data_IF_658683145567
#
_entry.id   IF_658683145567
#
_cell.length_a   1.000
_cell.length_b   1.000
_cell.length_c   1.000
_cell.angle_alpha   90.00
_cell.angle_beta   90.00
_cell.angle_gamma   90.00
#
_symmetry.space_group_name_H-M   'P 1'
#
loop_
_entity.id
_entity.type
_entity.pdbx_description
1 polymer ?
#
# COMPACT_ATOMS: atom_id res chain seq x y z
N UNK A 1 -3.60 1.74 -9.53
CA UNK A 1 -4.15 1.49 -8.05
C UNK A 1 -4.66 2.52 -7.11
N UNK A 2 -5.71 2.28 -6.72
CA UNK A 2 -6.14 3.66 -6.33
C UNK A 2 -5.68 3.86 -5.12
N UNK A 3 -5.89 5.27 -4.85
CA UNK A 3 -5.56 5.52 -3.12
C UNK A 3 -6.58 6.60 -2.64
N UNK A 4 -6.82 6.40 -1.35
CA UNK A 4 -7.38 7.47 -0.46
C UNK A 4 -6.52 8.74 -0.04
N UNK A 5 -7.61 9.20 -0.03
CA UNK A 5 -6.97 11.04 -0.16
C UNK A 5 -5.73 10.88 1.24
N UNK A 6 -5.84 10.23 2.76
CA UNK A 6 -4.89 10.08 3.43
C UNK A 6 -3.50 10.09 2.58
N UNK A 7 -3.36 8.72 1.59
CA UNK A 7 -2.45 7.74 0.60
C UNK A 7 -2.20 8.63 0.09
N UNK A 8 -2.60 10.15 -0.62
CA UNK A 8 -2.26 10.70 -1.46
C UNK A 8 -1.34 12.01 -0.97
N UNK A 9 -2.06 12.75 -0.03
CA UNK A 9 -1.59 13.45 1.09
C UNK A 9 0.23 13.18 1.62
N UNK A 10 0.12 12.04 2.36
CA UNK A 10 1.79 11.44 2.66
C UNK A 10 2.52 11.59 2.08
N UNK A 11 1.78 10.37 0.19
CA UNK A 11 2.76 10.74 -0.89
C UNK A 11 2.84 12.27 -1.11
N UNK A 12 2.55 13.28 -1.31
CA UNK A 12 3.16 14.49 -1.86
C UNK A 12 3.80 15.26 -0.89
N UNK A 13 3.03 14.55 0.56
CA UNK A 13 4.09 14.69 1.48
C UNK A 13 5.81 14.36 1.33
N UNK A 14 5.87 13.75 1.15
CA UNK A 14 7.13 12.86 0.54
C UNK A 14 7.76 13.42 -0.62
N UNK A 15 6.73 13.57 -1.37
CA UNK A 15 7.79 14.23 -3.16
C UNK A 15 7.84 15.47 -2.98
N UNK A 16 7.37 16.25 -1.86
CA UNK A 16 8.20 17.47 -1.29
C UNK A 16 9.38 17.68 -0.70
N UNK A 17 9.86 16.67 0.08
CA UNK A 17 11.16 16.31 0.58
C UNK A 17 12.42 15.52 -0.25
N UNK A 18 11.49 14.68 -1.38
CA UNK A 18 12.50 14.00 -2.24
C UNK A 18 13.62 14.49 -2.59
N UNK A 19 14.65 13.95 -2.83
CA UNK A 19 15.87 14.40 -3.20
C UNK A 19 15.36 14.48 -4.70
N UNK A 20 15.63 15.39 -5.34
CA UNK A 20 15.63 15.61 -7.10
C UNK A 20 17.49 15.46 -7.39
N UNK A 21 18.48 15.72 -6.46
CA UNK A 21 19.29 15.27 -7.41
C UNK A 21 20.12 14.62 -6.91
N UNK A 22 21.03 13.86 -7.87
CA UNK A 22 22.37 13.15 -6.62
C UNK A 22 21.16 11.20 -6.62
N UNK A 23 20.14 11.31 -7.72
CA UNK A 23 19.77 10.10 -7.58
C UNK A 23 20.24 9.02 -8.50
N UNK A 24 20.64 7.99 -8.68
CA UNK A 24 21.54 6.95 -9.59
C UNK A 24 20.93 6.63 -10.41
N UNK A 25 21.50 6.72 -11.49
CA UNK A 25 20.77 6.37 -12.91
C UNK A 25 21.68 4.75 -13.03
N UNK A 26 21.02 3.86 -12.56
CA UNK A 26 21.66 2.25 -12.09
C UNK A 26 20.48 1.81 -13.21
N UNK A 27 20.87 0.01 -12.81
CA UNK A 27 20.13 -0.69 -13.65
C UNK A 27 18.60 -1.27 -12.72
N UNK A 28 18.61 -0.39 -11.89
CA UNK A 28 17.22 -0.83 -11.00
C UNK A 28 16.06 0.11 -11.11
N UNK A 29 16.68 1.05 -12.39
CA UNK A 29 15.67 2.47 -12.31
C UNK A 29 15.31 3.38 -11.42
N UNK A 30 16.51 3.62 -10.81
CA UNK A 30 16.36 4.58 -9.60
C UNK A 30 16.07 5.72 -9.37
N UNK A 31 16.34 6.36 -10.75
CA UNK A 31 15.52 7.79 -11.33
C UNK A 31 14.14 7.73 -11.78
N UNK A 32 13.50 6.67 -11.83
CA UNK A 32 12.44 6.46 -12.41
C UNK A 32 11.31 6.10 -11.24
N UNK A 33 12.12 5.28 -9.75
CA UNK A 33 11.44 4.93 -8.76
C UNK A 33 10.82 6.11 -7.65
N UNK A 34 9.60 5.83 -7.25
CA UNK A 34 8.98 7.23 -6.71
C UNK A 34 9.68 6.80 -5.19
N UNK A 35 9.64 5.84 -4.62
CA UNK A 35 10.31 5.68 -2.72
C UNK A 35 12.66 5.43 -3.20
N UNK A 36 12.79 6.40 -2.44
CA UNK A 36 14.40 6.07 -2.51
C UNK A 36 14.93 5.89 -1.49
N UNK A 37 15.82 4.59 -1.05
CA UNK A 37 16.48 4.68 0.22
C UNK A 37 17.43 5.89 0.73
N UNK A 38 17.76 5.59 1.79
CA UNK A 38 19.17 7.35 2.32
C UNK A 38 20.51 6.60 1.20
N UNK A 39 20.38 5.92 0.34
CA UNK A 39 21.61 6.18 -0.46
C UNK A 39 20.98 6.35 -1.76
N UNK A 40 19.82 7.19 -2.06
CA UNK A 40 19.29 8.29 -3.55
C UNK A 40 19.27 6.51 -4.60
N UNK A 41 18.81 5.52 -3.94
CA UNK A 41 18.87 4.60 -5.03
C UNK A 41 16.88 3.84 -5.16
N UNK A 42 16.71 2.86 -5.76
CA UNK A 42 15.31 2.61 -5.55
C UNK A 42 15.07 1.43 -4.14
N UNK A 43 14.55 2.10 -3.19
CA UNK A 43 13.96 1.53 -2.10
C UNK A 43 13.86 -0.31 -2.50
N UNK A 44 14.80 -1.15 -1.45
CA UNK A 44 14.71 -2.19 -1.79
C UNK A 44 13.11 -3.08 -0.80
N UNK A 45 12.31 -4.05 -1.21
CA UNK A 45 11.73 -4.99 -0.65
C UNK A 45 12.12 -5.03 1.31
N UNK A 46 13.42 -5.34 1.30
CA UNK A 46 14.00 -5.38 2.58
C UNK A 46 13.84 -4.27 3.64
N UNK A 47 14.34 -2.87 2.51
CA UNK A 47 14.19 -1.68 3.47
C UNK A 47 12.91 -1.26 3.95
N UNK A 48 11.79 -1.89 2.79
CA UNK A 48 10.24 -1.48 3.32
C UNK A 48 9.78 -2.46 4.46
N UNK A 49 9.87 -3.75 4.59
CA UNK A 49 9.59 -4.08 5.19
C UNK A 49 10.57 -4.09 7.08
N UNK A 50 11.77 -3.76 6.85
CA UNK A 50 12.43 -2.73 8.26
C UNK A 50 11.64 -1.41 8.78
N UNK A 51 11.15 -0.29 7.66
CA UNK A 51 10.50 0.47 7.82
C UNK A 51 9.61 0.34 9.07
N UNK A 52 8.86 -0.70 8.12
CA UNK A 52 7.11 -1.55 8.94
C UNK A 52 7.53 -1.52 9.93
N UNK A 53 8.52 -2.86 10.30
CA UNK A 53 8.92 -3.25 11.44
C UNK A 53 9.33 -2.60 12.85
N UNK A 54 10.00 -1.13 12.08
CA UNK A 54 10.30 0.01 13.14
C UNK A 54 9.26 0.59 13.83
N UNK A 55 8.70 0.95 12.67
CA UNK A 55 7.47 1.64 13.14
C UNK A 55 5.95 0.74 14.11
N UNK A 56 5.95 -0.30 14.03
CA UNK A 56 5.11 -1.10 14.24
C UNK A 56 5.87 -1.60 16.05
N UNK A 57 6.96 -1.23 15.87
CA UNK A 57 8.09 -1.93 17.05
C UNK A 57 7.54 -0.64 18.25
N UNK A 58 7.24 1.00 17.75
CA UNK A 58 7.39 2.17 18.31
C UNK A 58 5.81 2.30 19.27
N UNK A 59 5.12 1.54 17.99
CA UNK A 59 3.52 1.40 18.15
C UNK A 59 3.09 0.45 19.57
N UNK A 60 4.43 -0.23 19.90
CA UNK A 60 4.72 -1.34 21.20
C UNK A 60 3.37 -2.38 20.72
N UNK A 61 3.94 -2.68 19.01
CA UNK A 61 3.36 -4.05 18.80
C UNK A 61 4.45 -5.22 18.27
N UNK A 62 4.11 -6.57 18.75
CA UNK A 62 5.32 -7.32 18.79
C UNK A 62 5.66 -7.52 17.08
N UNK A 63 6.27 -7.44 16.67
CA UNK A 63 7.01 -7.62 15.27
C UNK A 63 7.35 -8.78 14.79
N UNK A 64 7.39 -9.95 15.94
CA UNK A 64 7.19 -11.38 15.89
C UNK A 64 6.01 -11.88 15.25
N UNK A 65 5.16 -11.08 15.66
CA UNK A 65 3.82 -11.70 15.20
C UNK A 65 2.88 -10.65 14.05
N UNK A 66 3.08 -9.57 14.09
CA UNK A 66 3.13 -8.35 12.95
C UNK A 66 4.12 -8.23 11.87
N UNK A 67 3.37 -8.44 10.57
CA UNK A 67 4.48 -8.19 9.20
C UNK A 67 3.71 -7.14 8.84
N UNK A 68 4.07 -6.95 7.04
CA UNK A 68 3.52 -6.15 6.09
C UNK A 68 2.80 -7.03 5.50
N UNK A 69 2.47 -7.79 5.29
CA UNK A 69 1.96 -9.09 5.16
C UNK A 69 0.36 -8.97 5.86
N UNK A 70 0.88 -9.22 7.14
CA UNK A 70 -0.46 -9.11 8.20
C UNK A 70 -1.17 -7.43 8.39
N UNK A 71 -0.55 -6.80 8.19
CA UNK A 71 -1.03 -5.13 8.07
C UNK A 71 -1.61 -5.23 6.33
N UNK A 72 -1.01 -5.69 5.17
CA UNK A 72 -2.07 -5.92 4.08
C UNK A 72 -3.55 -6.36 4.61
N UNK A 73 -3.38 -7.85 4.52
CA UNK A 73 -4.35 -8.60 5.57
C UNK A 73 -5.76 -8.09 6.25
N UNK A 74 -5.38 -7.49 7.22
CA UNK A 74 -5.86 -6.48 8.03
C UNK A 74 -6.53 -5.70 7.10
N UNK A 75 -5.84 -4.61 6.56
CA UNK A 75 -6.44 -3.85 5.70
C UNK A 75 -7.76 -4.53 4.44
N UNK A 76 -6.91 -5.15 3.82
CA UNK A 76 -8.39 -6.15 2.84
C UNK A 76 -9.31 -6.50 4.00
N UNK A 77 -9.27 -7.11 5.00
CA UNK A 77 -10.65 -7.26 5.70
C UNK A 77 -11.37 -6.54 6.21
N UNK A 78 -10.62 -5.15 6.69
CA UNK A 78 -11.55 -4.41 7.05
C UNK A 78 -11.87 -3.21 5.95
N UNK A 79 -11.16 -3.27 4.46
CA UNK A 79 -12.41 -3.07 3.20
C UNK A 79 -13.46 -4.01 3.02
N UNK A 80 -13.42 -5.42 3.29
CA UNK A 80 -14.57 -6.51 2.70
C UNK A 80 -15.57 -6.36 4.13
N UNK A 81 -15.31 -6.11 5.55
CA UNK A 81 -16.07 -5.99 6.79
C UNK A 81 -17.02 -4.66 6.83
N UNK A 82 -16.19 -3.72 6.18
CA UNK A 82 -16.57 -2.60 6.17
C UNK A 82 -17.45 -1.28 4.92
N UNK A 83 -16.67 -1.68 4.46
CA UNK A 83 -16.74 -1.34 2.97
C UNK A 83 -17.59 -1.79 1.97
N UNK A 84 -18.63 -2.87 2.02
CA UNK A 84 -19.70 -3.48 1.06
C UNK A 84 -18.89 -3.89 -0.07
N UNK A 85 -17.46 -4.65 0.31
CA UNK A 85 -16.93 -4.63 -0.86
C UNK A 85 -16.98 -6.19 -1.75
N UNK A 86 -17.45 -6.15 -2.78
CA UNK A 86 -17.44 -7.18 -3.14
C UNK A 86 -15.84 -7.92 -2.99
N UNK A 87 -15.86 -9.19 -2.40
CA UNK A 87 -14.31 -9.78 -2.49
C UNK A 87 -13.55 -10.51 -4.01
N UNK A 88 -14.59 -9.96 -5.44
CA UNK A 88 -13.24 -10.22 -6.29
C UNK A 88 -12.74 -8.68 -6.29
N UNK A 89 -13.35 -7.45 -5.95
CA UNK A 89 -13.23 -6.66 -6.37
C UNK A 89 -11.47 -6.26 -5.47
N UNK A 90 -11.94 -6.38 -3.96
CA UNK A 90 -10.70 -6.60 -2.88
C UNK A 90 -9.73 -7.84 -3.61
N UNK A 91 -10.32 -8.87 -4.02
CA UNK A 91 -8.76 -9.86 -5.05
C UNK A 91 -7.87 -8.53 -6.09
N UNK A 92 -8.83 -8.21 -7.03
CA UNK A 92 -8.05 -7.59 -7.91
C UNK A 92 -7.51 -6.17 -7.14
N UNK A 93 -7.33 -5.41 -6.70
CA UNK A 93 -6.93 -4.43 -5.62
C UNK A 93 -6.03 -5.22 -4.43
N UNK A 94 -5.86 -6.16 -4.20
CA UNK A 94 -4.46 -7.05 -3.62
C UNK A 94 -3.89 -8.35 -4.84
N UNK A 95 -3.88 -7.98 -5.99
CA UNK A 95 -3.16 -8.18 -6.79
C UNK A 95 -2.84 -10.04 -6.72
N UNK A 96 -4.08 -10.52 -6.11
CA UNK A 96 -3.77 -12.23 -5.89
C UNK A 96 -4.01 -12.77 -7.48
N UNK A 97 -3.06 -13.32 -8.38
CA UNK A 97 -3.10 -13.69 -9.80
C UNK A 97 -3.62 -15.44 -9.46
N UNK A 98 -3.83 -15.73 -8.25
CA UNK A 98 -4.18 -17.19 -7.78
C UNK A 98 -5.45 -17.26 -7.94
N UNK A 99 -6.35 -17.28 -8.43
CA UNK A 99 -7.59 -18.50 -8.57
C UNK A 99 -7.82 -19.24 -10.02
N UNK A 100 -7.56 -20.54 -9.70
CA UNK A 100 -7.61 -21.83 -10.68
C UNK A 100 -8.94 -21.91 -10.26
N UNK A 101 -9.71 -21.02 -11.18
CA UNK A 101 -11.01 -21.55 -11.43
C UNK A 101 -11.65 -20.75 -12.89
N UNK A 102 -11.57 -21.18 -13.61
CA UNK A 102 -12.02 -20.79 -15.29
C UNK A 102 -13.85 -20.85 -15.40
N UNK A 103 -13.88 -19.56 -14.95
CA UNK A 103 -15.57 -18.62 -15.09
C UNK A 103 -14.73 -17.22 -15.55
N UNK A 104 -16.01 -17.46 -16.85
CA UNK A 104 -15.82 -15.92 -17.22
C UNK A 104 -16.20 -14.56 -16.33
N UNK A 105 -15.56 -14.35 -16.12
CA UNK A 105 -16.15 -12.74 -15.29
C UNK A 105 -15.56 -11.61 -15.95
N UNK A 106 -17.06 -11.08 -16.36
CA UNK A 106 -17.60 -9.57 -16.87
C UNK A 106 -16.85 -8.45 -15.36
N UNK A 107 -15.95 -7.63 -16.45
CA UNK A 107 -15.94 -6.95 -15.61
C UNK A 107 -15.86 -5.80 -14.00
N UNK A 108 -14.89 -6.08 -13.38
CA UNK A 108 -14.72 -5.09 -11.48
C UNK A 108 -14.91 -4.68 -12.14
N UNK A 109 -16.02 -3.57 -11.92
CA UNK A 109 -16.54 -2.31 -11.87
C UNK A 109 -15.31 -1.48 -11.18
N UNK A 110 -14.71 -0.11 -12.08
CA UNK A 110 -13.94 0.46 -11.32
C UNK A 110 -14.27 1.21 -9.85
N UNK A 111 -15.73 1.60 -10.05
CA UNK A 111 -16.04 2.33 -9.13
C UNK A 111 -16.42 1.80 -7.71
N UNK A 112 -15.96 0.03 -7.69
CA UNK A 112 -16.29 -0.71 -6.62
C UNK A 112 -14.93 -0.91 -5.62
N UNK A 113 -13.82 -0.75 -6.99
CA UNK A 113 -12.16 -1.18 -6.20
C UNK A 113 -12.42 0.42 -5.32
N UNK A 114 -12.59 1.84 -6.27
CA UNK A 114 -12.61 2.84 -5.66
C UNK A 114 -13.32 2.79 -4.19
N UNK A 115 -14.85 2.59 -3.98
CA UNK A 115 -15.34 2.99 -3.03
C UNK A 115 -14.80 1.57 -1.96
N UNK A 116 -14.19 0.90 -2.04
CA UNK A 116 -13.19 -0.09 -1.01
C UNK A 116 -12.60 0.44 -0.46
N UNK A 117 -11.61 1.06 -1.31
CA UNK A 117 -10.64 2.20 -0.51
C UNK A 117 -10.81 3.53 -0.44
N UNK A 118 -12.40 4.30 -0.51
CA UNK A 118 -12.64 5.15 0.35
C UNK A 118 -13.13 4.52 1.63
N UNK A 119 -13.43 3.98 2.41
CA UNK A 119 -14.59 3.03 3.03
C UNK A 119 -13.17 2.59 4.19
N UNK A 120 -12.52 2.26 3.57
CA UNK A 120 -11.33 1.65 4.54
C UNK A 120 -11.67 2.66 5.77
N UNK A 121 -11.55 2.13 7.26
CA UNK A 121 -11.56 3.15 8.83
C UNK A 121 -10.31 3.68 8.82
N UNK A 122 -9.47 3.33 7.63
CA UNK A 122 -7.93 3.85 8.27
C UNK A 122 -7.80 5.03 7.25
N UNK A 123 -8.92 5.01 6.33
CA UNK A 123 -8.43 6.02 5.17
C UNK A 123 -8.61 7.58 5.85
N UNK A 124 -9.45 7.58 7.08
CA UNK A 124 -9.16 9.08 7.77
C UNK A 124 -8.62 9.52 8.95
N UNK A 125 -7.39 8.18 9.03
CA UNK A 125 -6.80 8.33 10.29
C UNK A 125 -5.85 9.81 10.65
N UNK A 126 -5.59 10.01 9.27
CA UNK A 126 -4.44 11.01 9.24
C UNK A 126 -4.83 12.44 10.46
N UNK A 127 -6.30 12.37 10.64
CA UNK A 127 -7.18 13.93 11.31
C UNK A 127 -7.14 13.63 12.86
N UNK A 128 -6.27 12.48 13.20
CA UNK A 128 -5.89 12.59 14.81
C UNK A 128 -4.37 12.52 15.10
N UNK A 129 -3.51 12.92 14.40
CA UNK A 129 -2.25 13.39 14.70
C UNK A 129 -2.16 14.89 14.72
#
# INVERSE_FOLDING_TARGET
>A
IYLNKSCIDAINAYIAIRPKEGVKKDSKNSDKALFLSSYKQRISKRTVENVVSKELSKAGLDTTKYSTHKLRHTAATLMYKYGEVDIRALQELLGHQSISTTEVYTHVDNDQVRTAVESNPLADFTKKL
#
